data_IF_504652416524
#
_entry.id   IF_504652416524
#
_cell.length_a   1.000
_cell.length_b   1.000
_cell.length_c   1.000
_cell.angle_alpha   90.00
_cell.angle_beta   90.00
_cell.angle_gamma   90.00
#
_symmetry.space_group_name_H-M   'P 1'
#
loop_
_entity.id
_entity.type
_entity.pdbx_description
1 polymer ?
#
# COMPACT_ATOMS: atom_id res chain seq x y z
N UNK A 1 5.04 -11.84 -24.56
CA UNK A 1 5.74 -10.74 -25.11
C UNK A 1 5.54 -9.52 -24.17
N UNK A 2 6.36 -9.20 -23.39
CA UNK A 2 6.06 -8.42 -22.05
C UNK A 2 6.92 -7.20 -22.55
N UNK A 3 5.85 -6.43 -22.00
CA UNK A 3 5.88 -5.00 -22.21
C UNK A 3 6.97 -4.28 -22.06
N UNK A 4 8.43 -4.09 -22.30
CA UNK A 4 9.33 -3.20 -22.02
C UNK A 4 8.90 -2.25 -20.87
N UNK A 5 8.39 -1.54 -21.31
CA UNK A 5 7.77 -0.57 -20.85
C UNK A 5 7.26 -0.07 -19.28
N UNK A 6 6.39 -1.75 -18.92
CA UNK A 6 6.34 -1.85 -17.47
C UNK A 6 7.57 -2.23 -16.36
N UNK A 7 8.28 -2.86 -16.88
CA UNK A 7 9.81 -2.58 -16.25
C UNK A 7 10.35 -1.74 -15.84
N UNK A 8 10.67 -0.54 -17.05
CA UNK A 8 10.99 0.89 -16.93
C UNK A 8 10.53 1.18 -16.19
N UNK A 9 9.31 1.82 -16.20
CA UNK A 9 8.04 2.26 -15.23
C UNK A 9 8.46 1.99 -13.72
N UNK A 10 8.41 0.53 -13.53
CA UNK A 10 8.71 0.12 -11.95
C UNK A 10 9.54 0.70 -11.37
N UNK A 11 10.97 0.55 -12.13
CA UNK A 11 12.00 1.29 -12.07
C UNK A 11 12.58 2.14 -11.64
N UNK A 12 11.71 3.47 -12.26
CA UNK A 12 12.14 5.10 -12.04
C UNK A 12 11.57 5.18 -11.24
N UNK A 13 9.89 4.45 -10.61
CA UNK A 13 9.15 5.21 -9.20
C UNK A 13 10.17 4.32 -8.22
N UNK A 14 10.51 3.18 -8.01
CA UNK A 14 11.77 3.07 -6.89
C UNK A 14 12.92 3.96 -6.90
N UNK A 15 13.19 4.20 -8.43
CA UNK A 15 14.50 5.55 -8.49
C UNK A 15 13.93 6.76 -7.25
N UNK A 16 13.20 7.16 -7.41
CA UNK A 16 12.25 8.54 -7.10
C UNK A 16 11.60 8.00 -5.48
N UNK A 17 11.50 7.12 -5.05
CA UNK A 17 11.15 6.04 -3.88
C UNK A 17 12.43 6.36 -2.80
N UNK A 18 13.77 6.10 -3.36
CA UNK A 18 14.76 6.17 -3.06
C UNK A 18 15.67 7.46 -2.55
N UNK A 19 15.25 8.16 -4.01
CA UNK A 19 15.61 9.89 -3.21
C UNK A 19 14.95 10.16 -2.21
N UNK A 20 13.57 10.03 -2.02
CA UNK A 20 12.59 10.46 -0.91
C UNK A 20 13.32 9.84 0.21
N UNK A 21 14.06 9.26 0.47
CA UNK A 21 14.30 7.84 1.29
C UNK A 21 14.19 6.63 2.13
N UNK A 22 13.27 6.81 1.16
CA UNK A 22 12.49 5.21 1.46
C UNK A 22 13.10 4.33 1.15
N UNK A 23 13.15 3.11 1.82
CA UNK A 23 13.59 1.89 1.34
C UNK A 23 12.58 0.34 0.81
N UNK A 24 12.58 -0.11 -0.32
CA UNK A 24 11.53 -1.30 -0.65
C UNK A 24 11.29 -2.20 0.45
N UNK A 25 10.74 -2.80 0.86
CA UNK A 25 10.59 -4.08 1.87
C UNK A 25 9.60 -4.79 0.78
N UNK A 26 9.88 -5.95 1.27
CA UNK A 26 9.54 -7.01 0.23
C UNK A 26 9.15 -7.65 1.33
N UNK A 27 7.39 -8.31 1.86
CA UNK A 27 7.18 -9.57 2.49
C UNK A 27 6.24 -10.19 1.48
N UNK A 28 6.01 -11.46 1.74
CA UNK A 28 5.08 -12.48 1.60
C UNK A 28 3.71 -12.24 2.29
N UNK A 29 2.54 -12.38 1.41
CA UNK A 29 1.54 -12.25 2.12
C UNK A 29 0.71 -13.08 1.18
N UNK A 30 -0.33 -13.24 2.20
CA UNK A 30 -1.33 -14.59 1.59
C UNK A 30 -2.04 -14.20 0.60
N UNK A 31 -2.80 -15.15 -0.44
CA UNK A 31 -2.98 -14.63 -1.66
C UNK A 31 -4.47 -14.26 -1.55
N UNK A 32 -4.32 -13.13 -2.17
CA UNK A 32 -5.32 -11.88 -1.83
C UNK A 32 -6.96 -12.41 -3.59
N UNK A 33 -6.49 -13.49 -3.72
CA UNK A 33 -7.70 -14.13 -4.86
C UNK A 33 -8.31 -14.91 -3.99
N UNK A 34 -7.80 -15.52 -2.69
CA UNK A 34 -8.50 -16.56 -1.79
C UNK A 34 -9.53 -16.06 -1.51
N UNK A 35 -11.35 -16.48 -1.62
CA UNK A 35 -12.81 -16.33 -1.01
C UNK A 35 -12.18 -16.00 0.37
N UNK A 36 -11.32 -16.49 0.95
CA UNK A 36 -11.35 -16.66 2.56
C UNK A 36 -10.45 -14.99 2.86
N UNK A 37 -9.59 -14.62 2.01
CA UNK A 37 -8.62 -13.78 2.16
C UNK A 37 -9.39 -12.42 2.46
N UNK A 38 -10.81 -12.21 1.41
CA UNK A 38 -11.83 -11.48 1.66
C UNK A 38 -12.66 -11.30 2.92
N UNK A 39 -12.84 -12.85 3.25
CA UNK A 39 -13.36 -12.51 4.72
C UNK A 39 -12.35 -12.17 5.79
N UNK A 40 -11.52 -13.02 5.91
CA UNK A 40 -10.69 -12.76 7.27
C UNK A 40 -10.35 -10.87 7.11
N UNK A 41 -9.60 -10.18 5.80
CA UNK A 41 -9.77 -8.85 5.50
C UNK A 41 -10.73 -8.31 6.15
N UNK A 42 -12.19 -8.64 5.97
CA UNK A 42 -13.17 -7.50 6.79
C UNK A 42 -13.01 -8.26 7.84
N UNK A 43 -12.99 -9.41 8.28
CA UNK A 43 -13.08 -9.28 9.99
C UNK A 43 -11.63 -8.69 10.96
N UNK A 44 -10.36 -8.47 10.20
CA UNK A 44 -9.50 -7.96 10.50
C UNK A 44 -10.18 -6.38 10.42
N UNK A 45 -10.39 -5.79 9.57
CA UNK A 45 -10.57 -4.03 9.91
C UNK A 45 -11.30 -3.89 10.02
N UNK A 46 -12.74 -4.49 11.20
CA UNK A 46 -13.33 -4.32 11.92
C UNK A 46 -12.57 -4.28 12.94
N UNK A 47 -11.74 -5.48 13.15
CA UNK A 47 -10.79 -5.57 14.66
C UNK A 47 -10.65 -4.32 14.73
N UNK A 48 -9.78 -3.57 14.11
CA UNK A 48 -8.73 -2.06 13.89
C UNK A 48 -9.94 -0.98 14.07
N UNK A 49 -10.77 -1.31 13.11
CA UNK A 49 -11.75 0.42 13.54
C UNK A 49 -12.50 0.21 14.91
N UNK A 50 -12.28 -1.01 15.56
CA UNK A 50 -13.51 -1.22 16.93
C UNK A 50 -11.82 -1.07 18.56
N UNK A 51 -10.81 -1.12 17.60
CA UNK A 51 -9.97 -0.91 18.63
C UNK A 51 -9.60 0.42 19.52
N UNK A 52 -9.05 0.42 20.93
CA UNK A 52 -8.80 1.70 21.62
C UNK A 52 -7.95 2.79 20.74
N UNK A 53 -7.12 2.15 19.66
CA UNK A 53 -6.23 3.26 18.64
C UNK A 53 -6.93 3.63 17.54
N UNK A 54 -8.19 3.02 17.19
CA UNK A 54 -8.53 3.53 16.24
C UNK A 54 -8.76 5.09 15.70
N UNK A 55 -8.96 5.55 16.74
CA UNK A 55 -8.85 7.01 16.44
C UNK A 55 -7.09 7.99 15.93
N UNK A 56 -5.92 7.58 16.38
CA UNK A 56 -4.50 7.17 16.63
C UNK A 56 -4.44 6.76 15.41
N UNK A 57 -5.10 5.39 15.07
CA UNK A 57 -4.77 4.71 13.45
C UNK A 57 -4.87 5.51 12.39
N UNK A 58 -6.52 6.10 12.26
CA UNK A 58 -6.81 6.92 11.57
C UNK A 58 -6.36 8.00 11.58
N UNK A 59 -5.90 9.21 12.64
CA UNK A 59 -5.50 10.11 12.20
C UNK A 59 -4.08 10.26 11.59
N UNK A 60 -3.15 9.11 11.61
CA UNK A 60 -1.85 8.83 11.39
C UNK A 60 -2.04 8.54 9.96
N UNK A 61 -3.19 7.49 8.94
CA UNK A 61 -3.38 7.34 8.32
C UNK A 61 -3.98 8.79 7.33
N UNK A 62 -4.49 9.70 8.09
CA UNK A 62 -5.43 10.88 6.95
C UNK A 62 -4.00 11.70 6.93
N UNK A 63 -2.80 11.84 7.88
CA UNK A 63 -2.00 12.58 7.70
C UNK A 63 -0.37 12.28 6.78
N UNK A 64 -0.62 10.67 6.62
CA UNK A 64 0.84 10.59 5.69
C UNK A 64 0.00 10.13 4.36
N UNK A 65 -1.55 9.92 4.23
CA UNK A 65 -2.70 10.11 2.80
C UNK A 65 -2.13 10.87 1.80
N UNK A 66 -1.80 12.50 2.82
CA UNK A 66 -1.48 13.49 1.94
C UNK A 66 0.02 13.73 1.01
N UNK A 67 0.74 12.47 1.11
CA UNK A 67 1.92 12.23 0.59
C UNK A 67 1.59 11.44 -0.90
N UNK A 68 0.85 11.13 -1.08
CA UNK A 68 -0.07 9.98 -2.24
C UNK A 68 -0.35 11.40 -3.41
N UNK A 69 -0.65 12.40 -3.09
CA UNK A 69 -1.51 13.44 -3.81
C UNK A 69 -1.17 13.49 -5.24
N UNK A 70 -0.19 13.08 -6.29
CA UNK A 70 0.12 13.14 -7.24
C UNK A 70 0.88 12.06 -8.03
N UNK A 71 1.45 10.97 -7.12
CA UNK A 71 2.35 10.28 -8.26
C UNK A 71 1.12 8.75 -8.36
N UNK A 72 0.10 8.77 -7.55
CA UNK A 72 -0.31 7.43 -7.99
C UNK A 72 -1.57 7.48 -8.66
N UNK A 73 -2.08 8.28 -9.23
CA UNK A 73 -3.29 8.55 -10.14
C UNK A 73 -2.59 8.53 -11.40
N UNK A 74 -1.44 9.43 -12.16
CA UNK A 74 -1.16 8.88 -13.17
C UNK A 74 -0.62 7.62 -13.73
N UNK A 75 -1.35 6.61 -13.82
CA UNK A 75 -0.88 5.41 -15.03
C UNK A 75 -2.28 5.52 -16.18
#
# INVERSE_FOLDING_TARGET
MTDPDVGKRVADHRARLREQGLRPLQIWVPDTRAAEFAAEAHRQSRLAATSSTAEDDQAFVDAISALNGEDFDAQ
#
